data_IF_500968856594
#
_entry.id   IF_500968856594
#
_cell.length_a   1.000
_cell.length_b   1.000
_cell.length_c   1.000
_cell.angle_alpha   90.00
_cell.angle_beta   90.00
_cell.angle_gamma   90.00
#
_symmetry.space_group_name_H-M   'P 1'
#
loop_
_entity.id
_entity.type
_entity.pdbx_description
1 polymer ?
#
# COMPACT_ATOMS: atom_id res chain seq x y z
N UNK A 1 17.23 54.24 32.07
CA UNK A 1 17.18 54.29 30.76
C UNK A 1 18.42 53.04 29.76
N UNK A 2 17.11 51.98 30.14
CA UNK A 2 15.96 51.65 29.16
C UNK A 2 16.98 50.60 28.20
N UNK A 3 17.23 49.29 28.71
CA UNK A 3 17.87 48.40 27.68
C UNK A 3 16.82 48.12 26.75
N UNK A 4 17.31 47.99 25.44
CA UNK A 4 16.13 47.39 24.06
C UNK A 4 15.90 46.07 24.34
N UNK A 5 14.83 45.92 24.04
CA UNK A 5 14.11 44.47 24.21
C UNK A 5 14.50 43.08 23.08
N UNK A 6 15.53 42.05 23.32
CA UNK A 6 15.93 41.45 22.07
C UNK A 6 14.71 40.61 21.70
N UNK A 7 14.41 40.77 20.68
CA UNK A 7 13.63 40.35 19.68
C UNK A 7 14.30 38.52 19.36
N UNK A 8 13.04 37.92 20.78
CA UNK A 8 13.21 36.28 20.72
C UNK A 8 12.40 35.94 19.39
N UNK A 9 13.31 35.74 18.31
CA UNK A 9 12.90 34.54 16.48
C UNK A 9 12.72 33.52 17.61
N UNK A 10 10.92 33.35 17.84
CA UNK A 10 10.44 31.63 17.77
C UNK A 10 10.72 31.14 16.42
N UNK A 11 11.56 30.30 16.21
CA UNK A 11 11.54 29.25 15.35
C UNK A 11 10.70 28.24 15.38
N UNK A 12 9.76 28.37 14.64
CA UNK A 12 8.43 27.83 14.74
C UNK A 12 9.52 26.38 13.91
N UNK A 13 9.62 25.30 14.83
CA UNK A 13 10.06 24.01 14.18
C UNK A 13 9.23 23.16 13.32
N UNK A 14 8.95 23.17 12.21
CA UNK A 14 8.08 22.37 11.16
C UNK A 14 8.20 20.79 11.95
N UNK A 15 6.72 20.47 12.55
CA UNK A 15 6.39 18.84 13.17
C UNK A 15 5.84 18.52 11.66
N UNK A 16 6.94 17.84 11.55
CA UNK A 16 6.15 16.78 10.36
C UNK A 16 4.68 16.43 10.78
N UNK A 17 3.85 15.67 9.93
CA UNK A 17 3.04 15.33 10.20
C UNK A 17 2.45 13.65 10.87
N UNK A 18 2.41 13.88 11.78
CA UNK A 18 2.80 12.86 12.67
C UNK A 18 1.23 12.07 12.21
N UNK A 19 1.35 10.80 11.83
CA UNK A 19 -0.08 10.57 11.09
C UNK A 19 -0.53 9.59 12.43
N UNK A 20 -1.49 10.50 12.94
CA UNK A 20 -2.20 9.52 13.99
C UNK A 20 -3.21 7.97 13.28
N UNK A 21 -2.68 7.22 13.48
CA UNK A 21 -3.09 5.68 13.26
C UNK A 21 -4.63 5.84 13.75
N UNK A 22 -5.40 5.59 12.87
CA UNK A 22 -6.92 5.16 13.18
C UNK A 22 -7.05 4.12 13.73
N UNK A 23 -6.10 3.17 14.30
CA UNK A 23 -6.54 1.95 14.89
C UNK A 23 -5.93 2.32 16.53
N UNK A 24 -6.64 2.26 17.23
CA UNK A 24 -6.80 2.08 18.73
C UNK A 24 -5.29 1.37 19.37
N UNK A 25 -4.59 1.48 20.05
CA UNK A 25 -3.19 0.85 20.42
C UNK A 25 -3.66 0.01 21.00
N UNK A 26 -5.05 0.01 21.86
CA UNK A 26 -5.32 -0.69 22.39
C UNK A 26 -5.39 -2.59 22.66
N UNK A 27 -4.63 -2.56 21.66
CA UNK A 27 -4.30 -4.40 21.50
C UNK A 27 -3.39 -4.52 21.42
N UNK A 28 -2.70 -5.18 22.74
CA UNK A 28 -1.50 -5.45 22.64
C UNK A 28 -0.87 -6.96 22.61
N UNK A 29 -2.01 -7.41 21.87
CA UNK A 29 -2.12 -8.68 21.02
C UNK A 29 -2.62 -9.06 19.52
N UNK A 30 -1.76 -9.22 18.69
CA UNK A 30 -2.00 -9.47 17.27
C UNK A 30 -3.42 -11.13 17.53
N UNK A 31 -4.78 -10.18 17.18
CA UNK A 31 -6.07 -11.15 16.98
C UNK A 31 -5.79 -12.10 15.92
N UNK A 32 -4.90 -12.04 15.13
CA UNK A 32 -4.93 -13.40 13.93
C UNK A 32 -3.16 -14.56 14.52
N UNK A 33 -2.17 -13.90 15.02
CA UNK A 33 -0.86 -14.80 15.24
C UNK A 33 -1.01 -15.21 16.41
N UNK A 34 -1.93 -14.29 17.37
CA UNK A 34 -1.83 -14.34 19.13
C UNK A 34 -0.12 -13.80 19.81
N UNK A 35 0.38 -13.29 18.98
CA UNK A 35 1.82 -12.68 19.15
C UNK A 35 1.27 -11.11 19.85
N UNK A 36 2.45 -10.73 20.93
CA UNK A 36 2.47 -9.68 22.09
C UNK A 36 3.09 -8.66 21.20
N UNK A 37 4.11 -9.01 20.50
CA UNK A 37 4.85 -8.13 19.71
C UNK A 37 4.32 -7.11 18.88
N UNK A 38 3.04 -7.28 18.62
CA UNK A 38 2.76 -6.46 17.29
C UNK A 38 0.59 -6.75 17.95
N UNK A 39 0.36 -5.63 16.93
CA UNK A 39 -1.48 -6.11 16.84
C UNK A 39 -1.22 -6.08 15.01
N UNK A 40 -2.56 -6.18 14.96
CA UNK A 40 -3.40 -6.85 13.75
C UNK A 40 -2.77 -6.02 12.53
N UNK A 41 -2.66 -4.52 12.59
CA UNK A 41 -2.06 -3.63 11.73
C UNK A 41 -0.33 -3.86 11.78
N UNK A 42 -0.06 -4.62 12.37
CA UNK A 42 1.80 -4.88 11.81
C UNK A 42 1.73 -6.25 11.61
N UNK A 43 1.00 -7.50 11.29
CA UNK A 43 1.04 -8.17 11.18
C UNK A 43 1.35 -8.68 9.77
N UNK A 44 2.48 -9.78 9.07
CA UNK A 44 2.84 -9.79 8.21
C UNK A 44 2.33 -11.54 7.88
N UNK A 45 2.20 -12.25 8.63
CA UNK A 45 2.28 -13.67 8.40
C UNK A 45 0.78 -14.18 8.12
N UNK A 46 0.42 -13.44 6.79
CA UNK A 46 -0.56 -14.35 5.98
C UNK A 46 -0.60 -15.12 5.14
N UNK A 47 -0.87 -15.94 4.67
CA UNK A 47 -0.86 -17.40 3.92
C UNK A 47 -1.74 -16.97 2.49
N UNK A 48 -2.55 -16.63 3.08
CA UNK A 48 -3.82 -16.48 1.92
C UNK A 48 -3.60 -14.98 1.23
N UNK A 49 -2.59 -14.23 1.46
CA UNK A 49 -2.28 -13.08 0.88
C UNK A 49 -2.79 -12.11 1.27
N UNK A 50 -3.78 -11.36 1.65
CA UNK A 50 -4.68 -10.63 1.90
C UNK A 50 -4.76 -10.54 3.71
N UNK A 51 -4.85 -9.39 4.47
CA UNK A 51 -5.53 -9.48 5.65
C UNK A 51 -7.25 -9.59 6.08
N UNK A 52 -7.14 -10.97 6.29
CA UNK A 52 -9.33 -11.29 6.44
C UNK A 52 -9.63 -10.55 8.17
N UNK A 53 -9.78 -9.58 8.29
CA UNK A 53 -10.16 -9.09 9.66
C UNK A 53 -10.16 -7.65 9.42
N UNK A 54 -10.53 -6.82 10.57
CA UNK A 54 -10.84 -5.35 10.54
C UNK A 54 -10.01 -4.95 11.20
N UNK A 55 -8.65 -3.89 10.76
CA UNK A 55 -7.86 -3.46 11.70
C UNK A 55 -8.42 -2.06 12.20
N UNK A 56 -9.68 -1.25 12.24
CA UNK A 56 -10.44 -0.46 12.96
C UNK A 56 -10.97 -1.18 13.83
N UNK A 57 -11.71 -2.33 14.67
CA UNK A 57 -12.50 -2.86 15.67
C UNK A 57 -11.31 -4.10 15.92
N UNK A 58 -10.32 -4.20 15.50
CA UNK A 58 -9.43 -5.62 15.40
C UNK A 58 -10.51 -7.02 15.79
N UNK A 59 -11.19 -7.18 15.33
CA UNK A 59 -12.34 -7.73 15.03
C UNK A 59 -11.87 -8.62 13.83
N UNK A 60 -12.01 -10.37 14.05
CA UNK A 60 -11.75 -11.11 13.02
C UNK A 60 -13.26 -11.52 12.33
N UNK A 61 -14.32 -11.40 12.42
CA UNK A 61 -15.40 -11.88 12.16
C UNK A 61 -15.86 -10.73 10.69
N UNK A 62 -15.62 -9.58 10.16
CA UNK A 62 -15.78 -9.07 9.40
C UNK A 62 -14.48 -8.36 8.50
N UNK A 63 -14.63 -8.28 7.69
CA UNK A 63 -13.68 -7.72 6.38
C UNK A 63 -13.83 -6.49 6.72
N UNK A 64 -12.43 -5.57 6.15
CA UNK A 64 -12.71 -3.84 6.91
C UNK A 64 -13.64 -3.42 5.95
N UNK A 65 -13.99 -3.56 4.77
CA UNK A 65 -15.51 -2.86 4.15
C UNK A 65 -16.89 -3.44 4.56
N UNK A 66 -16.44 -3.71 5.35
CA UNK A 66 -18.13 -4.46 6.05
C UNK A 66 -18.09 -3.93 7.53
N UNK A 67 -16.93 -3.17 8.13
CA UNK A 67 -17.10 -2.48 9.26
C UNK A 67 -17.92 -1.14 9.21
N UNK A 68 -19.00 -0.92 10.30
CA UNK A 68 -19.69 0.27 10.57
C UNK A 68 -18.44 1.71 10.04
N UNK A 69 -17.77 1.69 11.19
CA UNK A 69 -16.83 2.71 10.95
C UNK A 69 -16.04 3.11 9.55
N UNK A 70 -15.52 1.96 8.89
CA UNK A 70 -15.37 2.33 7.55
C UNK A 70 -16.86 2.75 6.68
N UNK A 71 -17.84 2.17 6.65
CA UNK A 71 -18.53 2.52 5.93
C UNK A 71 -18.91 3.72 5.77
N UNK A 72 -18.72 4.98 7.58
CA UNK A 72 -19.42 5.96 7.57
C UNK A 72 -18.15 6.34 7.16
N UNK A 73 -17.08 6.35 6.65
CA UNK A 73 -15.96 7.02 6.47
C UNK A 73 -15.93 7.84 4.93
N UNK A 74 -15.50 8.72 4.39
CA UNK A 74 -15.48 9.33 3.01
C UNK A 74 -14.93 8.50 2.25
N UNK A 75 -14.48 8.81 0.58
CA UNK A 75 -13.45 8.33 0.47
C UNK A 75 -12.00 8.16 0.16
N UNK A 76 -11.42 9.27 0.84
CA UNK A 76 -10.33 10.00 1.13
C UNK A 76 -9.93 9.11 2.39
N UNK A 77 -10.88 8.87 3.53
CA UNK A 77 -10.53 8.09 4.81
C UNK A 77 -10.56 6.93 4.17
N UNK A 78 -11.17 6.54 3.30
CA UNK A 78 -11.17 4.88 2.80
C UNK A 78 -9.64 4.45 2.10
N UNK A 79 -9.62 5.49 1.49
CA UNK A 79 -8.68 5.21 0.74
C UNK A 79 -7.29 5.42 1.66
N UNK A 80 -7.22 5.84 2.54
CA UNK A 80 -5.98 6.43 3.74
C UNK A 80 -5.97 4.96 4.17
N UNK A 81 -7.07 4.20 4.74
CA UNK A 81 -7.10 3.20 5.48
C UNK A 81 -6.97 1.90 4.68
N UNK A 82 -7.18 1.95 3.34
CA UNK A 82 -6.83 0.82 2.55
C UNK A 82 -5.39 0.89 1.66
N UNK A 83 -5.00 2.20 1.60
CA UNK A 83 -3.91 2.64 0.40
C UNK A 83 -2.68 2.83 1.48
N UNK A 84 -3.06 4.21 1.89
CA UNK A 84 -1.66 5.23 3.00
C UNK A 84 -1.50 4.15 4.13
N UNK A 85 -2.30 3.96 4.73
CA UNK A 85 -1.49 3.01 5.99
C UNK A 85 -1.27 1.90 5.48
N UNK A 86 -1.68 1.11 4.69
CA UNK A 86 -1.38 -0.19 4.19
C UNK A 86 -0.22 -0.06 3.28
N UNK A 87 0.41 1.53 2.96
CA UNK A 87 1.73 1.53 1.72
C UNK A 87 3.34 0.72 2.67
N UNK A 88 3.47 0.09 1.44
CA UNK A 88 4.51 -1.16 1.98
C UNK A 88 4.25 -2.67 2.97
N UNK A 89 2.97 -2.07 3.24
CA UNK A 89 2.50 -3.60 3.66
C UNK A 89 1.67 -4.73 2.80
N UNK A 90 1.30 -5.93 3.32
CA UNK A 90 0.07 -6.93 3.03
C UNK A 90 -1.27 -6.09 2.57
N UNK A 91 -1.88 -6.16 1.60
CA UNK A 91 -3.23 -5.57 1.35
C UNK A 91 -4.26 -6.08 2.47
N UNK A 92 -5.63 -5.36 2.81
CA UNK A 92 -6.86 -5.51 3.40
C UNK A 92 -7.40 -6.69 2.37
N UNK A 93 -7.85 -7.91 2.92
CA UNK A 93 -8.94 -7.91 2.49
C UNK A 93 -10.47 -7.64 2.34
N UNK A 94 -11.04 -6.98 1.22
CA UNK A 94 -12.82 -6.70 1.21
C UNK A 94 -13.44 -7.69 0.50
N UNK A 95 -14.77 -7.07 0.74
CA UNK A 95 -15.94 -8.19 0.19
C UNK A 95 -15.09 -8.19 -1.67
N UNK A 96 -15.46 -9.38 -2.47
CA UNK A 96 -14.89 -9.45 -3.72
C UNK A 96 -14.95 -8.77 -4.82
N UNK A 97 -15.80 -7.64 -4.77
CA UNK A 97 -16.18 -6.77 -5.52
C UNK A 97 -15.37 -5.41 -5.27
N UNK A 98 -14.98 -4.84 -4.32
CA UNK A 98 -14.08 -3.81 -3.64
C UNK A 98 -12.87 -3.71 -3.55
N UNK A 99 -11.90 -3.86 -4.25
CA UNK A 99 -10.31 -4.18 -4.23
C UNK A 99 -9.37 -2.72 -3.50
N UNK A 100 -8.74 -2.94 -3.28
CA UNK A 100 -7.96 -1.18 -2.85
C UNK A 100 -7.62 -0.52 -3.77
N UNK A 101 -7.07 -1.26 -4.94
CA UNK A 101 -7.22 -0.18 -6.26
C UNK A 101 -8.30 0.38 -6.70
N UNK A 102 -9.47 -0.34 -6.32
CA UNK A 102 -10.94 0.21 -7.06
C UNK A 102 -11.13 1.46 -6.12
N UNK A 103 -10.66 1.40 -4.89
CA UNK A 103 -10.84 2.38 -4.16
C UNK A 103 -10.06 3.71 -4.08
N UNK A 104 -8.88 3.34 -4.65
CA UNK A 104 -7.91 4.73 -5.13
C UNK A 104 -8.44 4.80 -6.66
N UNK A 105 -8.95 4.42 -7.83
CA UNK A 105 -9.33 4.68 -8.77
C UNK A 105 -10.36 5.54 -8.65
N UNK A 106 -11.18 5.33 -7.74
CA UNK A 106 -12.46 6.48 -7.42
C UNK A 106 -12.35 7.44 -6.87
N UNK A 107 -10.98 7.31 -5.78
CA UNK A 107 -10.43 8.55 -5.30
C UNK A 107 -9.85 9.43 -6.03
N UNK A 108 -8.64 8.93 -7.12
CA UNK A 108 -8.28 9.60 -8.20
C UNK A 108 -8.63 10.29 -9.14
N UNK A 109 -10.52 9.99 -9.50
CA UNK A 109 -11.65 10.45 -10.08
C UNK A 109 -11.97 11.89 -9.68
N UNK A 110 -12.30 11.67 -8.26
CA UNK A 110 -12.93 12.71 -6.96
C UNK A 110 -11.74 13.68 -6.63
N UNK A 111 -12.84 15.26 -6.12
CA UNK A 111 -11.80 16.43 -6.29
C UNK A 111 -11.49 16.48 -5.05
N UNK A 112 -11.63 15.79 -3.98
CA UNK A 112 -10.88 15.70 -2.56
C UNK A 112 -9.55 15.40 -2.85
N UNK A 113 -9.29 14.49 -4.17
CA UNK A 113 -7.61 13.81 -3.97
C UNK A 113 -7.00 15.37 -4.56
N UNK A 114 -7.66 16.39 -5.26
CA UNK A 114 -6.55 17.17 -6.00
C UNK A 114 -6.16 18.11 -5.10
N UNK A 115 -4.63 18.12 -5.07
CA UNK A 115 -3.56 18.95 -3.95
C UNK A 115 -3.14 18.25 -3.36
N UNK A 116 -3.35 16.86 -2.88
CA UNK A 116 -3.04 15.74 -2.20
C UNK A 116 -1.94 14.89 -2.96
N UNK A 117 -0.72 14.33 -2.11
CA UNK A 117 0.02 13.32 -2.55
C UNK A 117 -0.84 11.80 -2.65
N UNK A 118 0.42 11.33 -3.14
CA UNK A 118 0.17 9.86 -3.30
C UNK A 118 1.06 9.71 -2.56
N UNK A 119 0.98 7.98 -1.89
CA UNK A 119 1.62 7.37 -0.88
C UNK A 119 3.21 6.95 -1.73
N UNK A 120 3.99 7.21 -0.84
CA UNK A 120 5.24 6.76 -1.75
C UNK A 120 5.72 5.48 -1.76
N UNK A 121 4.82 4.65 -1.45
CA UNK A 121 5.06 3.35 -1.80
C UNK A 121 3.30 2.44 -1.95
N UNK A 122 3.02 1.52 -2.23
CA UNK A 122 2.09 1.10 -2.23
C UNK A 122 1.59 -0.20 -1.43
N UNK A 123 0.32 -0.89 -1.24
CA UNK A 123 0.18 -2.38 -0.43
C UNK A 123 0.92 -3.18 -1.28
N UNK A 124 1.54 -4.14 -0.90
CA UNK A 124 1.55 -5.29 -1.67
C UNK A 124 0.85 -5.78 -2.33
N UNK A 125 1.36 -6.56 -3.59
CA UNK A 125 -0.12 -7.37 -4.24
C UNK A 125 -0.24 -8.86 -3.38
N UNK A 126 -1.38 -9.41 -3.35
CA UNK A 126 -1.73 -10.62 -2.94
C UNK A 126 -0.42 -11.70 -3.28
N UNK A 127 -0.40 -11.41 -4.23
CA UNK A 127 0.90 -12.42 -4.93
C UNK A 127 2.09 -12.82 -4.28
N UNK A 128 2.73 -11.33 -3.96
CA UNK A 128 3.67 -11.05 -3.27
C UNK A 128 3.60 -11.53 -1.64
N UNK A 129 2.80 -11.21 -1.45
CA UNK A 129 2.01 -11.25 0.07
C UNK A 129 2.04 -13.06 0.51
N UNK A 130 1.78 -13.69 -0.34
CA UNK A 130 1.53 -15.03 -0.68
C UNK A 130 2.49 -15.52 -0.73
N UNK A 131 3.25 -15.34 -1.54
CA UNK A 131 4.78 -15.84 -2.09
C UNK A 131 5.64 -15.60 -1.00
N UNK A 132 5.54 -14.67 -0.04
CA UNK A 132 6.64 -14.34 1.35
C UNK A 132 6.05 -15.24 2.41
N UNK A 133 4.92 -15.23 2.24
CA UNK A 133 4.61 -16.76 3.44
C UNK A 133 4.85 -17.51 3.12
N UNK A 134 4.99 -18.34 1.89
CA UNK A 134 4.89 -19.61 1.61
C UNK A 134 6.66 -19.75 1.39
N UNK A 135 7.41 -18.79 1.30
CA UNK A 135 8.60 -18.88 1.16
C UNK A 135 9.28 -19.86 2.24
N UNK A 136 10.59 -20.70 1.75
CA UNK A 136 11.09 -21.04 2.96
C UNK A 136 10.24 -22.16 3.79
N UNK A 137 9.27 -22.70 3.46
CA UNK A 137 7.92 -23.34 4.21
C UNK A 137 7.71 -22.46 5.46
N UNK A 138 7.65 -21.15 5.00
CA UNK A 138 7.15 -19.94 6.35
C UNK A 138 8.49 -19.56 7.18
N UNK A 139 9.56 -19.93 6.58
CA UNK A 139 10.39 -19.28 7.82
C UNK A 139 10.69 -18.26 7.61
N UNK A 140 10.70 -17.71 5.94
CA UNK A 140 11.00 -16.44 5.93
C UNK A 140 10.08 -14.81 6.41
N UNK A 141 9.29 -15.01 6.43
CA UNK A 141 8.09 -14.52 7.10
C UNK A 141 7.78 -14.22 8.30
N UNK A 142 8.32 -15.22 9.04
CA UNK A 142 8.51 -15.16 10.83
C UNK A 142 9.34 -14.60 10.81
N UNK A 143 11.26 -14.87 9.86
CA UNK A 143 12.41 -13.88 10.72
C UNK A 143 11.90 -12.57 10.18
N UNK A 144 11.21 -12.07 8.80
CA UNK A 144 10.95 -10.82 8.22
C UNK A 144 10.07 -10.15 9.60
N UNK A 145 8.79 -11.06 9.90
CA UNK A 145 8.18 -10.24 11.04
C UNK A 145 8.87 -10.23 11.99
N UNK A 146 9.49 -10.72 13.09
CA UNK A 146 10.53 -10.72 13.97
C UNK A 146 11.53 -9.22 13.82
N UNK A 147 12.53 -9.28 12.65
CA UNK A 147 12.78 -8.00 12.35
C UNK A 147 11.92 -7.07 12.51
N UNK A 148 11.04 -6.30 11.93
CA UNK A 148 9.68 -5.91 11.33
C UNK A 148 9.36 -4.94 13.01
N UNK A 149 9.28 -6.13 13.60
CA UNK A 149 8.98 -6.09 15.20
C UNK A 149 10.25 -5.53 15.95
N UNK A 150 11.27 -5.63 15.83
CA UNK A 150 12.14 -5.54 16.56
C UNK A 150 12.80 -4.18 16.05
N UNK A 151 12.78 -3.80 14.75
CA UNK A 151 12.55 -2.60 14.39
C UNK A 151 11.80 -1.25 14.95
N UNK A 152 10.67 -1.65 15.76
CA UNK A 152 9.99 -0.73 16.23
C UNK A 152 8.57 -0.39 15.03
N UNK A 153 8.12 -1.28 14.22
CA UNK A 153 7.70 -1.69 12.83
C UNK A 153 8.33 -0.58 11.92
N UNK A 154 10.00 -0.29 11.73
CA UNK A 154 9.94 0.24 10.68
C UNK A 154 10.06 -0.39 9.13
N UNK A 155 9.10 0.00 8.34
CA UNK A 155 8.83 -0.28 7.04
C UNK A 155 9.77 -0.10 6.11
N UNK A 156 10.90 0.65 5.98
CA UNK A 156 12.25 0.44 5.05
C UNK A 156 12.60 -0.63 5.08
N UNK A 157 12.54 -1.43 6.12
CA UNK A 157 13.23 -2.61 6.20
C UNK A 157 12.08 -3.54 5.53
N UNK A 158 11.29 -3.56 5.22
CA UNK A 158 10.43 -4.49 4.43
C UNK A 158 10.69 -4.38 3.11
N UNK A 159 10.76 -6.02 2.58
CA UNK A 159 11.18 -6.03 1.09
C UNK A 159 10.18 -5.37 -0.16
N UNK A 160 10.23 -4.82 -1.06
CA UNK A 160 9.90 -4.16 -1.67
C UNK A 160 8.66 -4.75 -2.75
N UNK A 161 7.63 -4.61 -3.22
CA UNK A 161 6.78 -5.65 -4.23
C UNK A 161 7.05 -4.49 -5.16
N UNK A 162 7.53 -5.00 -6.38
CA UNK A 162 8.08 -4.35 -7.66
C UNK A 162 6.81 -4.31 -8.39
N UNK A 163 6.02 -4.84 -8.33
CA UNK A 163 4.48 -4.96 -9.23
C UNK A 163 3.83 -4.18 -8.36
N UNK A 164 3.85 -3.46 -7.57
CA UNK A 164 2.99 -2.62 -6.81
C UNK A 164 3.40 -1.43 -6.37
N UNK A 165 5.31 -0.97 -6.27
CA UNK A 165 5.46 -0.26 -5.33
C UNK A 165 6.30 1.19 -5.95
N UNK A 166 5.19 1.63 -7.52
CA UNK A 166 5.25 2.59 -8.30
C UNK A 166 3.90 2.94 -8.40
N UNK A 167 3.39 4.41 -8.16
CA UNK A 167 1.98 4.19 -9.35
C UNK A 167 1.76 4.17 -10.85
N UNK A 168 2.62 4.11 -11.68
CA UNK A 168 2.63 3.44 -12.78
C UNK A 168 2.67 2.18 -12.72
N UNK A 169 3.14 1.28 -12.00
CA UNK A 169 3.29 -0.31 -11.74
C UNK A 169 1.85 -0.64 -11.04
N UNK A 170 1.37 0.00 -10.10
CA UNK A 170 -0.50 -0.01 -9.89
C UNK A 170 -1.23 0.00 -10.73
N UNK A 171 -1.06 1.49 -11.97
CA UNK A 171 -2.05 1.66 -12.85
C UNK A 171 -1.92 0.40 -13.87
N UNK A 172 -0.63 0.02 -14.01
CA UNK A 172 -0.63 -0.92 -15.45
C UNK A 172 -1.26 -2.13 -14.94
N UNK A 173 -1.40 -2.45 -13.66
CA UNK A 173 -1.31 -3.82 -12.90
C UNK A 173 -3.33 -3.98 -13.02
N UNK A 174 -3.37 -2.52 -12.73
CA UNK A 174 -5.19 -2.69 -11.68
C UNK A 174 -5.97 -1.61 -12.52
N UNK A 175 -5.45 -0.70 -13.23
CA UNK A 175 -6.36 0.53 -13.57
C UNK A 175 -6.68 1.00 -14.89
N UNK A 176 -5.22 -0.20 -15.73
CA UNK A 176 -5.50 0.75 -16.94
C UNK A 176 -6.57 0.43 -18.07
N UNK A 177 -7.23 -0.73 -17.53
CA UNK A 177 -8.35 -1.13 -18.21
C UNK A 177 -9.32 -0.44 -18.01
N UNK A 178 -9.98 0.34 -16.68
CA UNK A 178 -10.48 0.91 -16.16
C UNK A 178 -10.76 2.81 -16.38
N UNK A 179 -9.61 2.92 -16.19
CA UNK A 179 -9.06 4.83 -16.63
C UNK A 179 -8.18 5.04 -17.45
N UNK A 180 -7.97 5.98 -18.29
CA UNK A 180 -7.13 6.61 -19.17
C UNK A 180 -6.13 7.36 -17.59
N UNK A 181 -4.63 7.30 -17.99
CA UNK A 181 -3.73 8.07 -16.83
C UNK A 181 -4.36 9.23 -16.91
N UNK A 182 -4.37 10.23 -15.50
CA UNK A 182 -5.01 10.78 -15.09
C UNK A 182 -3.76 12.04 -15.17
N UNK A 183 -3.86 13.22 -15.76
CA UNK A 183 -3.26 14.32 -15.75
C UNK A 183 -2.71 14.67 -14.15
N UNK A 184 -3.66 14.45 -13.29
CA UNK A 184 -3.63 14.51 -12.12
C UNK A 184 -2.44 13.47 -11.07
N UNK A 185 -2.19 12.37 -12.04
CA UNK A 185 -1.17 11.59 -11.35
C UNK A 185 0.35 12.39 -11.67
N UNK A 186 0.28 12.75 -12.30
CA UNK A 186 1.31 13.86 -13.30
C UNK A 186 1.76 14.88 -12.22
N UNK A 187 0.41 15.86 -11.61
CA UNK A 187 1.00 17.01 -10.99
C UNK A 187 0.69 16.18 -8.89
N UNK A 188 0.73 14.79 -9.35
CA UNK A 188 1.02 14.35 -7.82
C UNK A 188 2.11 13.80 -7.60
N UNK A 189 3.10 14.20 -8.62
CA UNK A 189 4.55 13.22 -8.96
C UNK A 189 4.79 11.80 -9.58
N UNK A 190 3.51 11.19 -9.98
CA UNK A 190 3.74 9.96 -10.78
C UNK A 190 4.59 9.74 -11.64
N UNK A 191 5.34 10.66 -12.47
CA UNK A 191 6.15 10.38 -13.76
C UNK A 191 4.89 10.99 -14.68
N UNK A 192 5.35 10.71 -16.04
CA UNK A 192 5.01 11.10 -17.23
C UNK A 192 3.93 9.78 -17.33
N UNK A 193 3.24 9.74 -18.27
CA UNK A 193 1.93 8.82 -18.80
C UNK A 193 3.23 7.30 -18.90
N UNK A 194 2.68 5.78 -19.08
CA UNK A 194 3.46 4.86 -19.32
C UNK A 194 3.15 4.98 -20.53
N UNK A 195 4.64 4.53 -21.23
CA UNK A 195 4.18 4.14 -23.07
C UNK A 195 3.39 2.57 -23.11
N UNK A 196 2.06 2.58 -23.62
CA UNK A 196 1.84 1.54 -23.51
C UNK A 196 2.89 1.08 -25.13
N UNK A 197 3.25 -0.40 -25.23
CA UNK A 197 3.80 -0.34 -26.50
C UNK A 197 5.82 -0.99 -26.24
N UNK A 198 5.88 -1.71 -25.13
CA UNK A 198 7.36 -2.32 -25.53
C UNK A 198 6.54 -4.38 -25.85
N UNK A 199 5.88 -4.18 -26.78
CA UNK A 199 5.74 -5.60 -27.40
C UNK A 199 7.10 -6.00 -28.12
N UNK A 200 7.50 -7.36 -27.13
CA UNK A 200 8.95 -7.97 -27.80
C UNK A 200 8.13 -8.23 -28.96
N UNK A 201 9.11 -7.43 -29.95
CA UNK A 201 8.63 -8.20 -31.61
C UNK A 201 9.80 -9.69 -31.56
N UNK A 202 8.43 -10.72 -31.49
CA UNK A 202 9.68 -11.93 -31.55
C UNK A 202 9.32 -12.03 -32.94
N UNK A 203 11.52 -11.66 -33.50
CA UNK A 203 11.91 -11.69 -34.70
C UNK A 203 11.50 -12.55 -35.52
N UNK A 204 11.04 -12.55 -36.54
CA UNK A 204 10.98 -12.98 -37.58
C UNK A 204 11.70 -14.83 -37.86
N UNK A 205 10.45 -15.62 -37.95
CA UNK A 205 10.42 -16.52 -38.94
C UNK A 205 11.40 -16.35 -40.32
N UNK A 206 12.15 -16.93 -40.28
CA UNK A 206 13.34 -17.43 -41.55
C UNK A 206 12.79 -18.46 -41.89
N UNK A 207 12.29 -18.50 -42.81
CA UNK A 207 11.63 -19.28 -44.42
C UNK A 207 12.86 -20.63 -44.43
N UNK A 208 11.89 -21.50 -44.94
CA UNK A 208 12.24 -23.10 -45.41
C UNK A 208 13.42 -22.73 -46.60
N UNK A 209 14.40 -23.02 -46.95
CA UNK A 209 15.39 -23.32 -47.70
C UNK A 209 16.16 -24.47 -48.25
N UNK A 210 15.52 -25.10 -48.60
CA UNK A 210 16.32 -26.67 -49.77
C UNK A 210 17.37 -27.37 -48.85
N UNK A 211 17.07 -28.51 -49.67
CA UNK A 211 17.28 -29.76 -50.04
C UNK A 211 18.85 -29.51 -51.22
N UNK A 212 19.59 -30.07 -51.30
CA UNK A 212 20.37 -31.09 -52.25
C UNK A 212 21.31 -31.77 -51.76
N UNK A 213 21.53 -33.11 -52.53
CA UNK A 213 22.02 -34.28 -52.17
C UNK A 213 23.35 -34.49 -52.01
#
# INVERSE_FOLDING_TARGET
>A
MGAPPKALEEKKKKEDPHVEHLGDETGSQCVLCGKTSHNINTCLDLPEGELRACPLCHDTNHLVDLCASFTDMNIAEQVRVLVFERAGLLPLATHYSNKWWDFLGIWLLDDVSFGQKLPETFPWSQEATAERASRQHGKYIVELQTAFDNSGHNRDNLPKDESTYTMEAVYTKYLATQMEWPQLLVEMGAGTRPVQGATVNEGDSMETGEFSL
#
